data_IF_363560328640
#
_entry.id   IF_363560328640
#
_cell.length_a   1.000
_cell.length_b   1.000
_cell.length_c   1.000
_cell.angle_alpha   90.00
_cell.angle_beta   90.00
_cell.angle_gamma   90.00
#
_symmetry.space_group_name_H-M   'P 1'
#
loop_
_entity.id
_entity.type
_entity.pdbx_description
1 polymer ?
#
# COMPACT_ATOMS: atom_id res chain seq x y z
N UNK A 1 0.97 53.13 -56.29
CA UNK A 1 0.26 52.81 -55.23
C UNK A 1 0.78 51.60 -54.16
N UNK A 2 1.38 51.76 -53.32
CA UNK A 2 1.75 50.58 -52.77
C UNK A 2 0.67 50.01 -51.74
N UNK A 3 0.31 48.59 -51.85
CA UNK A 3 -0.66 48.03 -50.96
C UNK A 3 -0.03 46.42 -50.39
N UNK A 4 0.92 46.32 -49.78
CA UNK A 4 0.93 45.06 -49.20
C UNK A 4 -0.04 44.29 -48.57
N UNK A 5 0.20 42.95 -49.23
CA UNK A 5 -1.38 41.87 -48.46
C UNK A 5 -0.59 41.16 -47.55
N UNK A 6 -1.10 41.09 -46.52
CA UNK A 6 -0.46 40.68 -45.24
C UNK A 6 -0.69 39.55 -45.22
N UNK A 7 0.31 38.25 -44.43
CA UNK A 7 0.19 37.17 -43.79
C UNK A 7 -0.74 36.48 -43.34
N UNK A 8 -1.77 35.87 -43.50
CA UNK A 8 -2.98 35.23 -42.72
C UNK A 8 -2.27 34.05 -41.96
N UNK A 9 -2.05 34.57 -40.56
CA UNK A 9 -1.50 33.21 -39.56
C UNK A 9 -2.79 32.32 -39.28
N UNK A 10 -3.20 31.21 -39.52
CA UNK A 10 -4.13 30.69 -39.13
C UNK A 10 -3.81 30.23 -37.54
N UNK A 11 -4.44 30.93 -36.58
CA UNK A 11 -4.21 30.37 -35.38
C UNK A 11 -5.48 29.55 -35.36
N UNK A 12 -5.08 27.92 -35.49
CA UNK A 12 -5.94 26.19 -34.71
C UNK A 12 -6.31 27.15 -33.38
N UNK A 13 -7.60 27.00 -33.01
CA UNK A 13 -8.11 27.03 -31.62
C UNK A 13 -7.41 26.03 -31.37
N UNK A 14 -6.70 25.44 -30.29
CA UNK A 14 -6.69 24.18 -29.76
C UNK A 14 -7.66 24.19 -28.53
N UNK A 15 -8.88 23.77 -28.98
CA UNK A 15 -9.97 23.29 -27.30
C UNK A 15 -9.17 22.26 -26.95
N UNK A 16 -8.81 22.59 -25.66
CA UNK A 16 -7.94 21.52 -24.93
C UNK A 16 -9.40 21.47 -23.73
N UNK A 17 -10.27 20.76 -24.27
CA UNK A 17 -11.01 19.82 -23.12
C UNK A 17 -10.20 19.83 -22.14
N UNK A 18 -10.16 20.81 -20.94
CA UNK A 18 -10.20 20.44 -19.76
C UNK A 18 -11.02 19.28 -18.95
N UNK A 19 -10.25 18.22 -19.32
CA UNK A 19 -10.69 16.78 -18.06
C UNK A 19 -10.83 16.97 -17.08
N UNK A 20 -11.95 17.22 -16.51
CA UNK A 20 -12.60 17.54 -15.36
C UNK A 20 -11.92 16.32 -14.47
N UNK A 21 -11.04 17.10 -13.14
CA UNK A 21 -10.01 16.08 -12.83
C UNK A 21 -11.19 15.60 -11.58
N UNK A 22 -11.25 14.16 -12.04
CA UNK A 22 -12.53 13.34 -11.00
C UNK A 22 -11.45 13.48 -9.76
N UNK A 23 -12.16 14.22 -8.96
CA UNK A 23 -11.99 14.32 -7.14
C UNK A 23 -11.79 12.71 -6.42
N UNK A 24 -11.61 12.02 -6.23
CA UNK A 24 -11.64 10.74 -5.37
C UNK A 24 -12.76 11.20 -4.29
N UNK A 25 -13.97 10.40 -3.86
CA UNK A 25 -15.00 10.35 -3.30
C UNK A 25 -14.46 10.73 -1.52
N UNK A 26 -13.20 10.01 -1.25
CA UNK A 26 -12.86 9.84 -0.24
C UNK A 26 -11.73 10.62 0.10
N UNK A 27 -11.67 11.71 -0.36
CA UNK A 27 -10.91 13.27 -0.85
C UNK A 27 -11.79 14.23 0.16
N UNK A 28 -13.06 14.39 -0.29
CA UNK A 28 -14.18 14.66 0.29
C UNK A 28 -14.63 14.28 1.34
N UNK A 29 -14.81 13.22 2.60
CA UNK A 29 -14.99 12.20 3.17
C UNK A 29 -14.55 12.69 4.35
N UNK A 30 -13.06 12.56 4.18
CA UNK A 30 -12.02 12.74 5.37
C UNK A 30 -10.97 13.66 5.39
N UNK A 31 -11.39 14.61 6.21
CA UNK A 31 -9.84 15.56 6.40
C UNK A 31 -8.43 15.05 6.45
N UNK A 32 -7.96 16.31 5.82
CA UNK A 32 -6.18 15.90 5.73
C UNK A 32 -5.76 15.37 7.30
N UNK A 33 -6.20 15.92 8.18
CA UNK A 33 -5.58 15.46 9.62
C UNK A 33 -5.82 14.45 10.01
N UNK A 34 -6.94 13.66 9.62
CA UNK A 34 -7.70 12.89 9.79
C UNK A 34 -7.22 11.23 9.01
N UNK A 35 -6.30 11.86 7.92
CA UNK A 35 -5.22 10.89 7.04
C UNK A 35 -4.22 10.45 7.44
N UNK A 36 -3.78 11.91 8.18
CA UNK A 36 -2.76 11.25 8.88
C UNK A 36 -2.64 10.66 10.17
N UNK A 37 -3.65 10.57 10.93
CA UNK A 37 -4.30 9.84 11.96
C UNK A 37 -4.36 8.49 11.76
N UNK A 38 -4.83 8.31 10.80
CA UNK A 38 -4.80 6.41 10.20
C UNK A 38 -3.27 6.16 9.97
N UNK A 39 -3.05 7.06 9.29
CA UNK A 39 -1.33 6.41 8.56
C UNK A 39 -0.39 6.64 10.13
N UNK A 40 -0.58 7.39 10.89
CA UNK A 40 -0.12 7.08 12.10
C UNK A 40 -0.48 6.04 12.47
N UNK A 41 -1.21 5.43 13.31
CA UNK A 41 -2.53 4.27 13.45
C UNK A 41 -2.03 3.39 12.90
N UNK A 42 -1.60 2.97 11.72
CA UNK A 42 -1.45 1.77 10.81
C UNK A 42 0.04 1.24 10.94
N UNK A 43 1.02 2.47 11.25
CA UNK A 43 2.63 2.34 11.12
C UNK A 43 2.48 1.74 13.01
N UNK A 44 1.99 2.32 13.64
CA UNK A 44 2.57 1.84 14.95
C UNK A 44 1.37 0.07 15.20
N UNK A 45 0.79 0.14 14.49
CA UNK A 45 -0.20 -1.09 14.72
C UNK A 45 0.83 -1.93 14.14
N UNK A 46 1.91 -1.81 13.32
CA UNK A 46 2.91 -2.87 12.27
C UNK A 46 3.61 -3.20 13.36
N UNK A 47 4.00 -1.70 13.80
CA UNK A 47 5.76 -1.71 14.28
C UNK A 47 5.44 -2.70 15.48
N UNK A 48 4.45 -2.60 16.48
CA UNK A 48 4.36 -3.27 17.77
C UNK A 48 3.72 -4.61 17.58
N UNK A 49 2.86 -4.67 16.35
CA UNK A 49 2.50 -6.31 16.18
C UNK A 49 4.00 -7.53 15.61
N UNK A 50 4.86 -6.39 14.40
CA UNK A 50 5.92 -7.37 14.24
C UNK A 50 7.19 -7.17 16.02
N UNK A 51 6.97 -6.44 16.83
CA UNK A 51 7.67 -6.65 18.03
C UNK A 51 7.44 -7.88 18.49
N UNK A 52 6.11 -7.55 19.11
CA UNK A 52 5.46 -9.10 19.35
C UNK A 52 5.36 -10.45 18.55
N UNK A 53 5.63 -9.86 17.55
CA UNK A 53 5.72 -11.45 16.49
C UNK A 53 7.02 -12.01 16.78
N UNK A 54 7.83 -11.14 16.44
CA UNK A 54 9.24 -11.20 16.74
C UNK A 54 9.58 -11.80 18.17
N UNK A 55 9.22 -11.60 19.12
CA UNK A 55 9.33 -12.36 20.61
C UNK A 55 8.76 -13.37 20.68
N UNK A 56 7.14 -13.57 20.37
CA UNK A 56 6.43 -15.16 20.07
C UNK A 56 7.79 -15.38 19.30
N UNK A 57 7.92 -15.61 18.21
CA UNK A 57 9.00 -16.59 17.33
C UNK A 57 10.36 -16.88 17.73
N UNK A 58 10.95 -16.09 19.07
CA UNK A 58 12.09 -16.08 19.70
C UNK A 58 11.41 -17.07 20.98
N UNK A 59 10.29 -16.93 21.19
CA UNK A 59 10.03 -18.43 22.40
C UNK A 59 8.95 -19.42 21.95
N UNK A 60 9.48 -19.42 20.22
CA UNK A 60 8.61 -20.67 19.81
C UNK A 60 7.13 -20.94 20.03
N UNK A 61 6.70 -19.72 20.27
CA UNK A 61 5.00 -19.18 19.78
C UNK A 61 4.71 -18.85 18.67
N UNK A 62 2.99 -19.02 18.35
CA UNK A 62 2.89 -18.33 17.61
C UNK A 62 2.13 -16.91 17.79
N UNK A 63 2.40 -15.91 17.16
CA UNK A 63 1.76 -14.81 17.25
C UNK A 63 0.58 -14.63 16.29
N UNK A 64 -0.70 -14.19 16.82
CA UNK A 64 -2.49 -14.26 16.17
C UNK A 64 -2.39 -12.55 16.08
N UNK A 65 -1.91 -12.51 14.65
CA UNK A 65 -2.32 -11.07 14.18
C UNK A 65 -3.58 -10.35 13.57
N UNK A 66 -4.32 -11.48 14.01
CA UNK A 66 -6.22 -10.94 14.03
C UNK A 66 -6.45 -10.86 15.50
N UNK A 67 -6.07 -11.27 16.27
CA UNK A 67 -6.36 -10.73 17.94
C UNK A 67 -5.69 -9.72 18.06
N UNK A 68 -4.24 -9.59 17.65
CA UNK A 68 -3.91 -8.47 17.85
C UNK A 68 -4.31 -7.34 17.01
N UNK A 69 -4.54 -7.46 15.75
CA UNK A 69 -5.69 -6.15 15.00
C UNK A 69 -6.61 -5.84 15.56
N UNK A 70 -7.62 -6.93 16.59
CA UNK A 70 -8.78 -6.22 17.13
C UNK A 70 -8.44 -5.28 18.41
N UNK A 71 -7.54 -5.85 18.87
CA UNK A 71 -7.33 -5.19 20.33
C UNK A 71 -6.85 -4.05 20.15
N UNK A 72 -6.15 -3.80 19.23
CA UNK A 72 -5.12 -2.48 18.86
C UNK A 72 -6.39 -1.81 18.48
N UNK A 73 -7.11 -2.18 17.66
CA UNK A 73 -8.36 -1.35 16.72
C UNK A 73 -9.02 -0.45 18.09
N UNK A 74 -8.97 -2.01 19.29
CA UNK A 74 -10.09 -1.24 20.29
C UNK A 74 -9.40 -0.01 21.14
N UNK A 75 -8.31 -0.57 21.64
CA UNK A 75 -7.49 0.44 22.08
C UNK A 75 -7.49 1.54 21.46
N UNK A 76 -6.80 2.05 20.47
CA UNK A 76 -6.27 3.38 19.69
C UNK A 76 -7.07 3.53 18.72
N UNK A 77 -8.48 2.98 18.66
CA UNK A 77 -8.78 3.42 17.45
C UNK A 77 -9.58 4.86 17.36
N UNK A 78 -9.67 5.47 18.17
CA UNK A 78 -10.00 6.73 18.82
C UNK A 78 -9.27 7.59 19.13
N UNK A 79 -7.64 7.35 19.21
CA UNK A 79 -7.14 8.02 19.77
C UNK A 79 -6.01 9.02 18.79
N UNK A 80 -6.19 9.99 19.29
CA UNK A 80 -5.67 11.27 18.79
C UNK A 80 -3.94 11.89 18.02
N UNK A 81 -4.49 12.06 16.77
CA UNK A 81 -3.45 12.00 16.19
C UNK A 81 -1.97 12.88 16.77
N UNK A 82 -2.08 13.37 17.55
CA UNK A 82 -1.35 14.26 18.83
C UNK A 82 -0.87 13.00 20.00
N UNK A 83 -1.61 12.41 20.05
CA UNK A 83 -1.07 11.17 20.94
C UNK A 83 -0.19 10.14 20.30
N UNK A 84 -0.80 9.97 19.30
CA UNK A 84 -0.40 8.80 18.29
C UNK A 84 1.38 8.86 18.20
N UNK A 85 1.37 10.59 17.91
CA UNK A 85 2.88 11.14 17.32
C UNK A 85 3.55 10.86 18.77
N UNK A 86 3.25 11.21 19.84
CA UNK A 86 3.89 10.97 20.86
C UNK A 86 4.65 9.69 21.18
N UNK A 87 3.34 8.71 20.69
CA UNK A 87 3.59 7.28 20.84
C UNK A 87 4.76 6.56 20.48
N UNK A 88 4.61 7.12 18.66
CA UNK A 88 5.33 7.09 18.06
C UNK A 88 6.92 7.75 17.79
N UNK A 89 7.08 9.07 18.99
CA UNK A 89 8.47 9.32 18.96
C UNK A 89 9.07 8.24 19.82
N UNK A 90 8.07 8.33 21.62
CA UNK A 90 8.83 7.69 22.49
C UNK A 90 9.02 6.36 22.33
N UNK A 91 8.26 5.14 21.54
CA UNK A 91 8.66 4.13 21.10
C UNK A 91 9.35 3.55 20.20
N UNK A 92 9.54 4.31 19.30
CA UNK A 92 10.08 3.78 17.67
C UNK A 92 10.87 5.50 17.25
N UNK A 93 11.40 6.09 17.86
CA UNK A 93 12.11 7.32 17.91
C UNK A 93 11.67 8.09 16.33
N UNK A 94 10.54 8.18 15.99
CA UNK A 94 9.99 8.76 14.81
C UNK A 94 9.36 10.20 15.19
N UNK A 95 10.15 11.16 14.73
CA UNK A 95 10.17 12.20 15.23
C UNK A 95 8.57 13.62 14.76
N UNK A 96 8.66 13.16 13.42
CA UNK A 96 7.94 13.99 12.35
C UNK A 96 7.00 12.82 11.70
N UNK A 97 6.15 13.32 10.64
CA UNK A 97 4.80 12.76 9.29
C UNK A 97 5.81 12.71 8.56
N UNK A 98 7.16 12.59 8.27
CA UNK A 98 7.80 12.23 7.36
C UNK A 98 8.78 11.13 7.55
N UNK A 99 8.71 11.11 8.47
CA UNK A 99 9.62 10.04 9.47
C UNK A 99 8.70 8.39 9.34
N UNK A 100 7.45 8.69 9.63
CA UNK A 100 6.15 7.62 9.77
C UNK A 100 5.87 7.52 8.40
N UNK A 101 6.36 8.24 7.21
CA UNK A 101 5.71 7.79 5.47
C UNK A 101 7.06 7.10 5.27
N UNK A 102 8.14 7.20 5.30
CA UNK A 102 9.23 6.58 5.37
C UNK A 102 8.94 5.25 6.09
N UNK A 103 8.55 5.13 7.23
CA UNK A 103 8.44 3.77 8.02
C UNK A 103 7.27 3.03 7.14
N UNK A 104 6.04 3.77 6.49
CA UNK A 104 5.43 3.20 6.58
C UNK A 104 5.55 2.41 5.20
N UNK A 105 6.65 3.03 4.00
CA UNK A 105 7.22 2.37 2.82
C UNK A 105 7.84 1.45 2.66
N UNK A 106 8.87 1.43 3.71
CA UNK A 106 9.08 0.06 4.20
C UNK A 106 8.70 -1.20 4.54
N UNK A 107 7.35 -0.50 5.68
CA UNK A 107 6.24 -2.10 5.70
C UNK A 107 5.71 -2.27 4.38
N UNK A 108 5.16 -1.58 3.54
CA UNK A 108 4.51 -2.31 2.20
C UNK A 108 5.43 -2.50 1.29
N UNK A 109 6.71 -2.28 1.28
CA UNK A 109 8.23 -2.86 0.74
C UNK A 109 8.04 -4.38 1.04
N UNK A 110 8.17 -4.60 2.26
CA UNK A 110 8.42 -5.82 3.18
C UNK A 110 7.15 -6.79 2.95
N UNK A 111 5.77 -5.76 2.49
CA UNK A 111 4.87 -6.97 1.86
C UNK A 111 4.44 -7.27 0.55
N UNK A 112 5.01 -6.42 -0.25
CA UNK A 112 5.19 -6.87 -1.27
C UNK A 112 6.07 -7.34 -2.18
N UNK A 113 7.24 -7.57 -1.35
CA UNK A 113 8.26 -9.18 -1.28
C UNK A 113 7.58 -10.21 -0.73
N UNK A 114 6.98 -10.25 0.20
CA UNK A 114 6.36 -11.02 0.36
C UNK A 114 5.20 -11.73 -0.38
N UNK A 115 4.63 -11.19 -0.93
CA UNK A 115 3.24 -11.01 -1.52
C UNK A 115 4.04 -11.98 -3.16
N UNK A 116 5.46 -11.27 -3.71
CA UNK A 116 6.09 -11.59 -4.87
C UNK A 116 6.55 -12.67 -4.64
N UNK A 117 7.11 -13.35 -3.76
CA UNK A 117 7.52 -14.58 -3.43
C UNK A 117 7.20 -15.38 -3.10
N UNK A 118 5.69 -15.67 -2.56
CA UNK A 118 4.56 -16.48 -2.64
C UNK A 118 4.46 -16.49 -4.44
N UNK A 119 3.91 -15.64 -4.75
CA UNK A 119 3.71 -15.86 -6.42
C UNK A 119 4.72 -16.50 -7.28
N UNK A 120 5.32 -16.21 -6.53
CA UNK A 120 7.11 -17.40 -7.59
C UNK A 120 7.01 -18.29 -6.67
N UNK A 121 6.84 -18.87 -5.80
CA UNK A 121 6.56 -20.41 -5.29
C UNK A 121 5.48 -20.53 -5.84
N UNK A 122 3.86 -20.22 -6.06
CA UNK A 122 2.55 -20.57 -6.94
C UNK A 122 3.42 -21.07 -8.53
N UNK A 123 3.71 -20.04 -8.77
CA UNK A 123 3.86 -19.93 -10.76
C UNK A 123 4.96 -21.13 -10.81
N UNK A 124 5.92 -21.87 -10.19
CA UNK A 124 6.92 -22.92 -10.00
C UNK A 124 6.37 -23.85 -9.55
N UNK A 125 5.37 -23.91 -8.69
CA UNK A 125 4.53 -25.65 -8.36
C UNK A 125 3.64 -25.43 -9.77
N UNK A 126 3.11 -24.42 -10.47
CA UNK A 126 2.11 -24.66 -11.48
C UNK A 126 3.23 -24.98 -12.61
N UNK A 127 4.29 -25.18 -12.69
CA UNK A 127 5.03 -25.36 -14.02
C UNK A 127 5.41 -26.91 -13.83
N UNK A 128 5.54 -27.42 -12.68
CA UNK A 128 6.04 -28.87 -11.78
C UNK A 128 4.21 -29.72 -12.54
N UNK A 129 3.42 -29.06 -12.65
CA UNK A 129 1.98 -29.75 -12.30
C UNK A 129 1.57 -30.25 -14.19
N UNK A 130 2.34 -29.54 -14.92
CA UNK A 130 2.00 -29.49 -16.49
C UNK A 130 3.02 -30.36 -17.27
N UNK A 131 3.52 -31.01 -16.60
CA UNK A 131 4.64 -32.03 -17.21
C UNK A 131 4.70 -33.65 -17.18
N UNK A 132 3.21 -33.68 -17.02
CA UNK A 132 2.64 -35.48 -16.25
C UNK A 132 1.63 -36.22 -16.95
N UNK A 133 1.26 -35.60 -18.54
CA UNK A 133 0.25 -36.26 -18.83
C UNK A 133 0.64 -36.69 -20.19
N UNK A 134 1.55 -37.97 -19.98
CA UNK A 134 1.69 -39.18 -20.93
C UNK A 134 0.93 -39.44 -21.72
N UNK A 135 -0.01 -39.04 -22.63
CA UNK A 135 -1.28 -39.85 -23.31
C UNK A 135 -0.82 -40.99 -23.93
N UNK A 136 -0.62 -41.99 -23.30
CA UNK A 136 -0.29 -43.42 -23.58
C UNK A 136 -1.63 -43.80 -24.32
N UNK A 137 -1.58 -43.72 -25.28
CA UNK A 137 -2.90 -44.14 -26.70
C UNK A 137 -2.80 -45.37 -25.78
N UNK A 138 -4.42 -45.98 -25.68
CA UNK A 138 -4.85 -47.32 -25.47
C UNK A 138 -5.23 -48.12 -27.25
N UNK A 139 -4.30 -48.38 -27.20
CA UNK A 139 -4.93 -49.24 -28.49
C UNK A 139 -5.30 -50.34 -28.14
N UNK A 140 -6.77 -50.21 -28.51
CA UNK A 140 -7.79 -51.51 -28.62
C UNK A 140 -7.51 -52.48 -29.01
N UNK A 141 -7.20 -53.93 -28.92
CA UNK A 141 -7.70 -54.95 -29.51
C UNK A 141 -8.74 -55.50 -29.94
#
# INVERSE_FOLDING_TARGET
MIVTSKNRKFHSAKTTKSQKAYTKALDQCISYNEKLRLMVLEVLREESGRELASAARFNNHDFDWETHNAQFREDYGTTSLKELMQAAQALYGLNDVDAIRERRAKHRGIRNERIARQNKVIAQNALTLDDGIDDHEIEMD
#
